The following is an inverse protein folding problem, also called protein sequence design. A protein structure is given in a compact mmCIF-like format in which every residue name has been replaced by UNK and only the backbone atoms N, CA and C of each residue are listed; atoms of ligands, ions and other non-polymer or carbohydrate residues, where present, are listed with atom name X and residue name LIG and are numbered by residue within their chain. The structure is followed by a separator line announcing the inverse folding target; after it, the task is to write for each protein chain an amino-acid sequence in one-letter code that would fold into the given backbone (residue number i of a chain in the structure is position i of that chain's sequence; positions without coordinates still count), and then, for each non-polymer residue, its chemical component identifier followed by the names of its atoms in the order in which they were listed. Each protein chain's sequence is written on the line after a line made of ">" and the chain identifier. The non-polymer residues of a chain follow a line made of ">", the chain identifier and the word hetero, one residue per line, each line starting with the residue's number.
data_IF_827710595097
#
_entry.id   IF_827710595097
#
_cell.length_a   1.000
_cell.length_b   1.000
_cell.length_c   1.000
_cell.angle_alpha   90.00
_cell.angle_beta   90.00
_cell.angle_gamma   90.00
#
_symmetry.space_group_name_H-M   'P 1'
#
loop_
_entity.id
_entity.type
_entity.pdbx_description
1 polymer ?
#
# COMPACT_ATOMS: atom_id res chain seq x y z
N UNK A 1 1.09 10.30 -10.81
CA UNK A 1 2.48 10.39 -9.15
C UNK A 1 1.80 10.96 -8.40
N UNK A 2 2.04 10.86 -7.19
CA UNK A 2 1.88 11.24 -5.77
C UNK A 2 1.29 12.81 -5.30
N UNK A 3 1.26 13.65 -6.19
CA UNK A 3 1.27 14.85 -6.24
C UNK A 3 -0.13 15.38 -6.35
N UNK A 4 -0.77 13.92 -7.23
CA UNK A 4 -2.36 14.26 -8.01
C UNK A 4 -3.28 13.77 -6.66
N UNK A 5 -2.81 13.22 -5.20
CA UNK A 5 -3.26 13.36 -4.05
C UNK A 5 -3.38 14.26 -3.52
N UNK A 6 -4.32 15.26 -3.81
CA UNK A 6 -4.02 16.77 -2.71
C UNK A 6 -4.21 16.80 -1.09
N UNK A 7 -3.51 17.20 -0.25
CA UNK A 7 -3.52 17.15 1.08
C UNK A 7 -4.92 17.41 1.65
N UNK A 8 -5.42 16.79 2.68
CA UNK A 8 -6.88 17.69 2.73
C UNK A 8 -6.50 18.01 4.60
N UNK A 9 -7.55 18.98 5.17
CA UNK A 9 -7.68 19.24 5.77
C UNK A 9 -8.55 17.83 7.01
N UNK A 10 -8.02 17.90 8.29
CA UNK A 10 -9.16 16.59 8.89
C UNK A 10 -9.94 16.89 8.82
N UNK A 11 -11.38 16.09 8.80
CA UNK A 11 -12.35 15.91 8.86
C UNK A 11 -13.39 17.11 7.54
N UNK A 12 -12.45 16.74 6.56
CA UNK A 12 -12.87 17.22 4.80
C UNK A 12 -13.53 15.76 4.60
N UNK A 13 -14.56 16.26 3.19
CA UNK A 13 -15.25 15.01 2.56
C UNK A 13 -13.98 14.36 1.49
N UNK A 14 -13.51 13.14 1.42
CA UNK A 14 -12.64 13.28 0.59
C UNK A 14 -13.04 12.95 -1.04
N UNK A 15 -12.41 13.29 -1.70
CA UNK A 15 -12.24 12.71 -3.33
C UNK A 15 -12.36 11.63 -3.30
N UNK A 16 -12.90 11.06 -4.73
CA UNK A 16 -12.96 9.92 -5.35
C UNK A 16 -11.81 9.87 -5.80
N UNK A 17 -10.90 8.49 -5.74
CA UNK A 17 -9.75 8.59 -6.21
C UNK A 17 -9.49 8.32 -7.55
N UNK A 18 -10.83 8.11 -8.13
CA UNK A 18 -10.70 6.90 -9.25
C UNK A 18 -12.17 7.29 -9.62
N UNK A 19 -12.39 7.02 -10.98
CA UNK A 19 -14.01 5.90 -11.51
C UNK A 19 -13.66 4.70 -11.72
N UNK A 20 -14.33 3.85 -11.06
CA UNK A 20 -14.32 2.96 -10.91
C UNK A 20 -15.87 2.59 -11.18
N UNK A 21 -16.12 1.11 -12.02
CA UNK A 21 -17.55 0.36 -11.98
C UNK A 21 -17.31 0.13 -10.81
N UNK A 22 -19.03 -0.70 -10.15
CA UNK A 22 -19.09 -0.88 -9.01
C UNK A 22 -18.52 -2.07 -8.07
N UNK A 23 -17.49 -2.94 -8.40
CA UNK A 23 -16.95 -3.79 -8.37
C UNK A 23 -15.24 -3.61 -8.20
N UNK A 24 -14.62 -2.58 -8.80
CA UNK A 24 -12.91 -2.41 -8.73
C UNK A 24 -12.46 -1.36 -7.89
N UNK A 25 -11.86 -1.60 -7.02
CA UNK A 25 -10.79 -0.82 -5.79
C UNK A 25 -9.91 -1.27 -6.04
N UNK A 26 -8.76 -0.12 -5.14
CA UNK A 26 -7.41 -0.30 -5.24
C UNK A 26 -6.99 -0.99 -3.56
N UNK A 27 -6.46 -2.19 -3.44
CA UNK A 27 -6.71 -2.93 -1.99
C UNK A 27 -5.32 -2.61 -1.63
N UNK A 28 -4.36 -2.31 -2.13
CA UNK A 28 -2.98 -2.44 -1.77
C UNK A 28 -2.16 -0.57 -2.75
N UNK A 29 -1.76 0.22 -1.91
CA UNK A 29 -1.16 1.01 -2.06
C UNK A 29 0.52 1.12 -1.07
N UNK A 30 1.68 1.53 -2.06
CA UNK A 30 2.94 1.78 -1.59
C UNK A 30 3.36 2.46 -2.54
N UNK A 31 5.09 2.97 -1.84
CA UNK A 31 5.72 3.94 -2.16
C UNK A 31 7.47 3.29 -2.40
N UNK A 32 8.03 2.57 -3.68
CA UNK A 32 8.89 1.81 -3.86
C UNK A 32 9.66 2.36 -4.68
N UNK A 33 11.60 2.22 -4.35
CA UNK A 33 12.19 2.39 -6.15
C UNK A 33 11.70 1.51 -7.23
N UNK A 34 11.84 2.18 -8.35
CA UNK A 34 11.89 1.23 -9.67
C UNK A 34 12.75 0.00 -9.25
N UNK A 35 13.67 0.03 -8.86
CA UNK A 35 15.41 -0.85 -8.61
C UNK A 35 14.76 -2.04 -7.62
N UNK A 36 13.44 -1.69 -7.10
CA UNK A 36 13.52 -2.52 -5.66
C UNK A 36 12.94 -4.06 -6.40
N UNK A 37 12.64 -5.39 -5.38
CA UNK A 37 12.16 -6.52 -5.54
C UNK A 37 11.09 -6.11 -5.02
N UNK A 38 10.16 -6.53 -5.57
CA UNK A 38 8.57 -6.16 -5.44
C UNK A 38 8.30 -8.17 -5.20
N UNK A 39 8.05 -8.14 -4.04
CA UNK A 39 7.76 -9.48 -3.32
C UNK A 39 6.29 -9.96 -3.46
N UNK A 40 5.27 -11.05 -3.96
CA UNK A 40 4.09 -11.38 -4.12
C UNK A 40 4.37 -12.45 -3.42
N UNK A 41 2.85 -12.54 -2.03
CA UNK A 41 2.90 -13.79 -1.43
C UNK A 41 1.30 -13.79 -1.73
N UNK A 42 1.08 -15.56 -2.04
CA UNK A 42 0.13 -15.95 -2.04
C UNK A 42 -0.77 -16.73 -0.93
N UNK A 43 -1.91 -16.84 -1.36
CA UNK A 43 -3.24 -17.68 -0.34
C UNK A 43 -2.65 -19.30 -0.40
N UNK A 44 -1.88 -19.64 -1.75
CA UNK A 44 -1.19 -20.84 -1.10
C UNK A 44 0.40 -21.05 -0.43
N UNK A 45 0.54 -19.58 0.59
CA UNK A 45 2.18 -19.71 0.70
C UNK A 45 3.20 -19.65 -0.07
N UNK A 46 2.97 -19.30 -1.80
CA UNK A 46 4.45 -19.18 -2.34
C UNK A 46 4.64 -17.49 -2.19
N UNK A 47 5.78 -17.77 -2.78
CA UNK A 47 6.22 -16.10 -2.81
C UNK A 47 6.64 -15.88 -4.29
N UNK A 48 6.53 -14.89 -5.08
CA UNK A 48 7.28 -14.42 -6.61
C UNK A 48 7.68 -13.46 -6.31
N UNK A 49 8.95 -13.19 -7.35
CA UNK A 49 9.86 -11.79 -7.09
C UNK A 49 10.13 -11.19 -9.01
N UNK A 50 9.19 -10.50 -8.86
CA UNK A 50 9.90 -9.26 -10.08
C UNK A 50 10.94 -7.92 -9.55
N UNK A 51 11.43 -7.39 -10.70
CA UNK A 51 11.89 -6.39 -10.21
C UNK A 51 10.67 -5.13 -10.93
N UNK A 52 10.28 -3.32 -9.44
CA UNK A 52 9.45 -2.76 -10.12
C UNK A 52 9.65 -2.24 -11.14
N UNK A 53 10.56 -1.96 -12.24
CA UNK A 53 10.67 -1.56 -13.06
C UNK A 53 10.02 -2.97 -14.83
N UNK A 54 9.74 -4.16 -14.06
CA UNK A 54 9.25 -5.09 -14.83
C UNK A 54 7.76 -5.01 -14.77
N UNK A 55 7.38 -4.18 -13.80
CA UNK A 55 5.47 -4.14 -13.79
C UNK A 55 5.15 -3.73 -14.98
N UNK A 56 4.13 -4.14 -15.52
CA UNK A 56 3.65 -3.33 -16.22
C UNK A 56 3.00 -1.38 -16.34
N UNK A 57 3.55 -0.58 -16.45
CA UNK A 57 3.09 1.00 -16.70
C UNK A 57 2.39 1.46 -16.91
N UNK A 58 1.47 2.23 -16.61
CA UNK A 58 0.19 3.01 -16.51
C UNK A 58 -0.01 4.34 -15.77
N UNK A 59 -1.14 5.26 -16.87
CA UNK A 59 -1.63 6.14 -15.75
C UNK A 59 -2.23 5.72 -14.83
N UNK A 60 -2.56 6.93 -13.73
CA UNK A 60 -3.56 7.14 -12.90
C UNK A 60 -5.11 6.29 -13.19
N UNK A 61 -5.19 6.42 -14.49
CA UNK A 61 -6.42 6.28 -14.84
C UNK A 61 -6.79 4.64 -15.57
N UNK A 62 -5.32 4.62 -15.99
CA UNK A 62 -5.07 3.02 -16.52
C UNK A 62 -5.40 1.69 -15.48
N UNK A 63 -6.33 0.34 -15.69
CA UNK A 63 -6.62 -0.69 -14.60
C UNK A 63 -5.19 -1.69 -14.90
N UNK A 64 -3.96 -0.94 -15.26
CA UNK A 64 -3.19 -2.11 -15.16
C UNK A 64 -3.01 -2.75 -15.95
N UNK A 65 -2.49 -4.60 -15.39
CA UNK A 65 -2.80 -5.42 -16.25
C UNK A 65 -2.75 -6.95 -15.06
N UNK A 66 -4.02 -7.63 -15.39
CA UNK A 66 -4.26 -8.75 -14.42
C UNK A 66 -3.18 -9.20 -14.00
N UNK A 67 -2.84 -9.56 -12.51
CA UNK A 67 -1.37 -10.08 -11.72
C UNK A 67 -1.23 -11.40 -12.47
N UNK A 68 -2.04 -12.22 -12.94
CA UNK A 68 -2.04 -13.11 -13.61
C UNK A 68 -1.19 -13.18 -14.84
N UNK A 69 -0.99 -12.54 -15.50
CA UNK A 69 -0.49 -12.16 -16.33
C UNK A 69 1.21 -11.50 -16.12
N UNK A 70 1.55 -11.81 -15.17
CA UNK A 70 2.86 -11.13 -14.34
C UNK A 70 2.93 -12.48 -13.66
N UNK A 71 2.57 -12.92 -12.78
CA UNK A 71 2.92 -14.02 -12.22
C UNK A 71 1.96 -15.32 -12.44
N UNK A 72 2.63 -16.65 -12.67
CA UNK A 72 2.16 -17.98 -12.92
C UNK A 72 1.87 -18.33 -11.64
N UNK A 73 0.57 -17.89 -11.44
CA UNK A 73 -0.31 -18.66 -10.48
C UNK A 73 -1.18 -19.98 -10.95
N UNK A 74 -1.66 -20.67 -9.67
CA UNK A 74 -1.95 -22.05 -10.67
C UNK A 74 -3.10 -22.13 -9.91
N UNK A 75 -4.05 -22.74 -10.11
CA UNK A 75 -5.39 -22.98 -9.92
C UNK A 75 -6.52 -21.86 -9.55
N UNK A 76 -6.66 -21.94 -8.41
CA UNK A 76 -7.20 -21.15 -7.78
C UNK A 76 -6.80 -19.87 -6.66
N UNK A 77 -5.07 -20.30 -6.36
CA UNK A 77 -4.02 -19.66 -6.06
C UNK A 77 -4.24 -17.73 -6.61
N UNK A 78 -4.68 -16.97 -5.04
CA UNK A 78 -4.71 -15.50 -5.46
C UNK A 78 -3.45 -15.26 -4.79
N UNK A 79 -3.43 -13.79 -5.06
CA UNK A 79 -2.62 -12.90 -4.44
C UNK A 79 -2.70 -12.69 -2.84
N UNK A 80 -2.47 -12.68 -1.73
CA UNK A 80 -2.54 -12.14 -0.25
C UNK A 80 -1.78 -10.96 0.39
N UNK A 81 -0.51 -11.22 -0.42
CA UNK A 81 -0.17 -9.67 0.35
C UNK A 81 1.34 -8.98 -0.68
N UNK A 82 1.57 -8.17 -0.35
CA UNK A 82 2.84 -7.40 -1.70
C UNK A 82 3.48 -6.72 -0.66
N UNK A 83 4.98 -7.18 -1.10
CA UNK A 83 5.90 -6.42 -0.15
C UNK A 83 6.84 -5.98 -0.84
N UNK A 84 7.58 -4.36 -1.50
CA UNK A 84 8.32 -4.36 -1.68
C UNK A 84 9.56 -4.33 -0.85
N UNK A 85 11.20 -4.74 -1.28
CA UNK A 85 11.97 -4.81 -0.83
C UNK A 85 13.28 -4.42 -1.48
N UNK A 86 14.19 -3.52 -0.97
CA UNK A 86 15.18 -3.11 -1.96
C UNK A 86 16.29 -4.06 -1.81
N UNK A 87 16.81 -4.40 -1.31
CA UNK A 87 17.92 -5.53 -1.28
C UNK A 87 17.82 -6.61 0.03
N UNK A 88 18.93 -7.75 -0.24
CA UNK A 88 18.81 -8.94 0.20
C UNK A 88 19.90 -9.09 1.42
N UNK A 89 20.25 -8.32 2.54
CA UNK A 89 20.79 -8.38 3.24
C UNK A 89 21.23 -9.63 4.48
N UNK A 90 22.22 -9.68 4.26
CA UNK A 90 22.17 -11.50 5.22
C UNK A 90 22.12 -10.38 7.27
N UNK A 91 22.06 -11.28 7.76
CA UNK A 91 21.66 -11.21 8.81
C UNK A 91 20.58 -10.93 9.25
N UNK A 92 19.31 -10.29 8.15
CA UNK A 92 18.18 -9.59 8.16
C UNK A 92 17.22 -10.82 7.91
N UNK A 93 16.00 -10.68 8.56
CA UNK A 93 14.82 -11.36 8.00
C UNK A 93 13.54 -11.06 7.76
N UNK A 94 12.83 -12.30 7.19
CA UNK A 94 11.12 -11.76 6.93
C UNK A 94 10.66 -12.35 8.35
N UNK A 95 9.61 -10.98 8.67
CA UNK A 95 8.77 -12.01 9.54
C UNK A 95 7.47 -11.72 9.06
N UNK A 96 6.74 -12.57 9.55
CA UNK A 96 5.44 -13.00 8.68
C UNK A 96 4.25 -12.55 10.18
N UNK A 97 3.04 -11.96 9.78
CA UNK A 97 1.95 -12.54 10.39
C UNK A 97 0.78 -12.68 10.05
N UNK A 98 -0.18 -13.33 10.67
CA UNK A 98 -1.18 -13.94 10.02
C UNK A 98 -2.67 -13.71 11.02
N UNK A 99 -3.68 -13.73 10.03
CA UNK A 99 -4.85 -13.33 10.77
C UNK A 99 -5.56 -13.95 12.30
N UNK A 100 -4.75 -15.30 12.27
CA UNK A 100 -5.09 -16.09 13.37
C UNK A 100 -4.01 -15.59 14.35
N UNK A 101 -3.28 -15.02 14.23
CA UNK A 101 -2.07 -14.21 15.15
C UNK A 101 -0.70 -15.40 15.64
N UNK A 102 -0.70 -15.62 13.93
CA UNK A 102 0.51 -16.63 14.07
C UNK A 102 1.12 -15.93 13.52
N UNK A 103 2.66 -15.83 14.05
CA UNK A 103 3.78 -15.35 13.41
C UNK A 103 4.79 -16.04 13.17
N UNK A 104 6.31 -15.99 11.92
CA UNK A 104 7.06 -16.51 11.60
C UNK A 104 8.63 -15.23 11.42
N UNK A 105 9.41 -16.31 11.84
CA UNK A 105 10.45 -15.47 11.35
C UNK A 105 11.16 -16.39 10.46
N UNK A 106 11.97 -15.95 9.45
CA UNK A 106 12.86 -16.43 8.33
C UNK A 106 13.88 -15.72 7.86
N UNK A 107 15.41 -16.27 7.47
CA UNK A 107 16.29 -15.42 7.30
C UNK A 107 15.88 -14.98 6.08
N UNK A 108 16.27 -13.60 5.28
CA UNK A 108 16.20 -12.94 4.20
C UNK A 108 16.93 -13.98 3.26
N UNK A 109 18.22 -14.26 3.49
CA UNK A 109 18.51 -15.14 2.24
C UNK A 109 18.58 -16.24 1.68
N UNK A 110 17.36 -16.71 2.67
CA UNK A 110 16.64 -17.96 2.04
C UNK A 110 15.46 -17.27 1.28
N UNK A 111 15.48 -15.78 0.75
CA UNK A 111 14.39 -15.48 -0.57
C UNK A 111 15.38 -14.78 -1.94
N UNK A 112 16.54 -14.51 -1.28
CA UNK A 112 17.85 -14.39 -2.38
C UNK A 112 17.52 -14.82 -3.63
N UNK A 113 17.28 -15.87 -4.15
CA UNK A 113 16.71 -16.61 -5.33
C UNK A 113 15.44 -17.31 -5.05
N UNK A 114 14.37 -16.50 -5.58
CA UNK A 114 13.50 -16.65 -6.09
C UNK A 114 13.24 -17.06 -7.51
N UNK A 115 12.42 -18.19 -7.80
CA UNK A 115 12.35 -18.95 -9.38
C UNK A 115 11.09 -18.28 -9.64
N UNK A 116 11.09 -18.05 -11.36
CA UNK A 116 10.24 -17.65 -11.63
C UNK A 116 8.48 -18.13 -11.76
N UNK A 117 8.68 -19.74 -11.57
CA UNK A 117 8.12 -20.38 -10.85
C UNK A 117 8.01 -20.40 -9.79
N UNK A 118 7.90 -19.18 -8.70
CA UNK A 118 8.17 -19.16 -7.28
C UNK A 118 8.71 -19.96 -6.48
N UNK A 119 8.58 -20.39 -5.01
CA UNK A 119 9.14 -20.52 -3.90
C UNK A 119 7.80 -21.00 -3.11
N UNK A 120 7.77 -21.84 -2.19
CA UNK A 120 7.14 -21.74 -0.84
C UNK A 120 7.44 -20.54 0.20
N UNK A 121 6.96 -20.49 0.57
CA UNK A 121 7.37 -19.13 1.56
C UNK A 121 7.11 -18.95 2.75
N UNK A 122 5.83 -19.43 3.59
CA UNK A 122 5.11 -19.58 4.58
C UNK A 122 4.09 -20.79 4.55
N UNK A 123 3.72 -21.78 5.40
CA UNK A 123 2.80 -22.96 5.40
C UNK A 123 1.77 -21.86 6.08
N UNK A 124 0.61 -21.74 5.41
CA UNK A 124 -0.67 -21.02 5.83
C UNK A 124 -1.67 -22.67 6.10
N UNK A 125 -2.37 -22.06 7.26
CA UNK A 125 -4.10 -23.20 7.11
C UNK A 125 -4.85 -22.70 6.12
N UNK A 126 -5.85 -23.47 5.88
CA UNK A 126 -6.86 -23.38 4.76
C UNK A 126 -7.83 -22.22 5.43
N UNK A 127 -7.89 -21.86 7.01
CA UNK A 127 -8.84 -20.78 7.45
C UNK A 127 -7.74 -19.87 8.05
N UNK A 128 -6.69 -19.40 7.23
CA UNK A 128 -5.80 -18.69 8.28
C UNK A 128 -5.33 -17.63 6.86
N UNK A 129 -5.05 -16.43 7.08
CA UNK A 129 -4.80 -15.44 6.30
C UNK A 129 -3.72 -14.66 6.03
N UNK A 130 -2.41 -14.35 5.42
CA UNK A 130 -1.71 -13.67 5.66
C UNK A 130 -2.04 -12.55 5.27
N UNK A 131 -1.46 -11.70 6.59
CA UNK A 131 -1.85 -10.12 7.21
C UNK A 131 -0.32 -9.03 7.47
N UNK A 132 0.45 -9.60 6.88
CA UNK A 132 2.32 -8.95 6.88
C UNK A 132 3.09 -9.38 6.45
N UNK A 133 3.96 -9.52 5.95
CA UNK A 133 5.40 -9.28 5.42
C UNK A 133 6.44 -8.01 5.81
N UNK A 134 7.28 -8.13 7.06
CA UNK A 134 8.01 -7.05 7.15
C UNK A 134 9.78 -7.90 7.28
N UNK A 135 10.11 -7.02 6.83
CA UNK A 135 11.80 -7.37 7.14
C UNK A 135 11.95 -6.74 8.78
N UNK A 136 12.76 -6.97 9.52
CA UNK A 136 13.53 -7.00 10.38
C UNK A 136 14.75 -7.42 10.58
N UNK A 137 15.60 -7.08 11.88
CA UNK A 137 16.99 -7.12 11.38
C UNK A 137 18.21 -8.19 12.94
N UNK A 138 17.33 -8.87 13.65
CA UNK A 138 17.32 -9.22 14.95
C UNK A 138 17.64 -8.11 15.84
N UNK A 139 17.24 -7.09 15.97
CA UNK A 139 16.68 -6.00 16.82
C UNK A 139 15.45 -5.47 16.69
N UNK A 140 14.56 -5.69 16.07
CA UNK A 140 13.53 -5.26 15.76
C UNK A 140 12.38 -5.50 16.73
N UNK A 141 11.38 -4.99 17.69
CA UNK A 141 10.30 -4.77 18.52
C UNK A 141 9.78 -4.79 17.22
N UNK A 142 8.24 -5.90 17.57
CA UNK A 142 6.97 -6.18 16.53
C UNK A 142 5.98 -5.86 17.60
N UNK A 143 5.06 -4.98 17.07
CA UNK A 143 3.45 -4.81 17.41
C UNK A 143 2.44 -5.23 16.72
N UNK A 144 1.97 -6.32 17.08
CA UNK A 144 0.28 -6.60 16.50
C UNK A 144 -0.67 -6.01 17.20
N UNK A 145 -1.32 -5.57 16.39
CA UNK A 145 -2.86 -5.02 16.68
C UNK A 145 -4.07 -5.86 15.80
N UNK A 146 -4.96 -5.73 17.08
CA UNK A 146 -6.30 -6.74 16.54
C UNK A 146 -7.79 -6.04 16.46
N UNK A 147 -8.12 -6.26 15.51
CA UNK A 147 -9.86 -5.97 15.04
C UNK A 147 -10.71 -5.55 16.68
N UNK A 148 -10.29 -6.11 17.88
CA UNK A 148 -11.05 -5.88 18.88
C UNK A 148 -10.56 -4.82 19.61
N UNK A 149 -9.09 -4.00 18.92
CA UNK A 149 -8.35 -2.82 19.73
C UNK A 149 -7.61 -3.35 20.64
N UNK A 150 -6.87 -4.65 21.00
CA UNK A 150 -5.93 -4.92 21.60
C UNK A 150 -4.29 -4.92 20.71
N UNK A 151 -3.46 -4.54 21.49
CA UNK A 151 -2.11 -5.02 21.00
C UNK A 151 -1.40 -5.45 21.69
N UNK A 152 -0.30 -6.32 21.18
CA UNK A 152 1.15 -6.59 21.69
C UNK A 152 2.28 -6.52 21.53
N UNK A 153 3.25 -5.72 22.32
CA UNK A 153 4.22 -5.46 21.53
C UNK A 153 5.41 -6.64 22.46
N UNK A 154 6.07 -7.13 21.53
CA UNK A 154 7.84 -8.23 21.63
C UNK A 154 8.94 -8.01 21.09
N UNK A 155 9.63 -8.62 21.52
CA UNK A 155 10.88 -8.46 21.07
C UNK A 155 11.00 -9.52 19.52
N UNK A 156 11.56 -9.28 18.89
CA UNK A 156 11.62 -10.08 17.40
C UNK A 156 11.99 -12.18 17.94
N UNK A 157 12.93 -12.04 18.77
CA UNK A 157 14.09 -12.84 19.05
C UNK A 157 13.16 -14.02 20.58
N UNK A 158 12.11 -13.74 20.83
CA UNK A 158 10.54 -14.01 21.06
C UNK A 158 10.43 -14.89 19.63
N UNK A 159 10.63 -14.63 18.70
CA UNK A 159 10.58 -15.86 17.29
C UNK A 159 11.70 -16.17 17.06
N UNK A 160 12.44 -17.76 17.12
CA UNK A 160 13.22 -18.38 16.60
C UNK A 160 13.22 -18.08 15.36
N UNK A 161 14.16 -18.16 14.46
CA UNK A 161 14.62 -18.46 12.71
C UNK A 161 14.03 -19.97 12.69
N UNK A 162 13.07 -20.09 11.50
CA UNK A 162 12.48 -21.31 10.81
C UNK A 162 12.37 -21.06 9.54
N UNK A 163 12.70 -22.22 8.78
CA UNK A 163 12.61 -22.67 7.37
C UNK A 163 11.09 -22.02 6.68
N UNK A 164 11.50 -21.90 5.65
CA UNK A 164 10.35 -21.52 4.62
C UNK A 164 8.64 -21.87 4.46
N UNK A 165 8.88 -23.76 4.53
CA UNK A 165 8.05 -24.24 4.61
C UNK A 165 7.76 -24.72 6.19
N UNK A 166 7.35 -23.47 6.81
CA UNK A 166 6.43 -24.04 8.14
C UNK A 166 5.57 -22.67 8.54
N UNK A 167 4.84 -23.58 9.81
CA UNK A 167 3.31 -22.57 9.99
C UNK A 167 3.84 -21.22 11.34
N UNK A 168 4.97 -21.13 12.00
CA UNK A 168 5.77 -20.42 12.47
C UNK A 168 4.87 -20.73 13.87
N UNK A 169 5.03 -19.84 14.97
CA UNK A 169 4.48 -19.73 15.98
C UNK A 169 2.98 -18.86 16.76
N UNK A 170 2.61 -18.78 17.88
CA UNK A 170 1.49 -17.64 18.20
C UNK A 170 2.34 -16.57 18.39
N UNK A 171 1.95 -15.64 18.10
CA UNK A 171 2.21 -14.16 18.30
C UNK A 171 1.57 -13.01 19.05
N UNK A 172 0.35 -13.08 18.69
CA UNK A 172 -0.97 -13.55 20.14
C UNK A 172 -1.79 -13.97 20.36
N UNK A 173 -2.52 -14.06 21.65
CA UNK A 173 -3.44 -15.29 21.93
C UNK A 173 -5.24 -14.07 21.42
N UNK A 174 -5.50 -14.30 20.19
CA UNK A 174 -6.92 -13.82 20.23
C UNK A 174 -7.96 -14.22 20.88
N UNK A 175 -8.95 -13.44 21.13
CA UNK A 175 -10.39 -13.93 22.00
C UNK A 175 -11.46 -14.46 20.80
N UNK A 176 -11.86 -14.82 21.13
CA UNK A 176 -13.28 -15.49 20.13
C UNK A 176 -14.15 -14.44 18.80
N UNK A 177 -14.34 -14.39 18.06
CA UNK A 177 -14.26 -13.17 16.73
C UNK A 177 -13.41 -12.11 16.84
N UNK A 178 -12.18 -12.31 17.91
CA UNK A 178 -10.98 -11.33 17.37
C UNK A 178 -10.17 -11.92 16.73
N UNK A 179 -9.60 -11.12 15.18
CA UNK A 179 -8.18 -11.36 14.30
C UNK A 179 -7.42 -10.24 14.68
N UNK A 180 -5.66 -10.17 14.21
CA UNK A 180 -5.16 -9.81 13.58
C UNK A 180 -5.16 -8.69 12.16
N UNK A 181 -5.24 -7.27 12.55
CA UNK A 181 -5.36 -6.68 11.31
C UNK A 181 -3.82 -5.75 11.01
N UNK A 182 -3.15 -5.94 11.97
CA UNK A 182 -1.77 -4.98 11.23
C UNK A 182 -0.91 -5.65 12.38
N UNK A 183 0.49 -5.62 11.28
CA UNK A 183 1.65 -5.97 12.23
C UNK A 183 2.50 -4.95 11.91
N UNK A 184 3.41 -4.40 12.59
CA UNK A 184 4.36 -3.15 12.29
C UNK A 184 5.79 -3.41 13.54
N UNK A 185 6.66 -3.14 12.71
CA UNK A 185 8.04 -3.30 13.18
C UNK A 185 9.23 -2.27 12.91
N UNK A 186 10.24 -2.15 14.59
CA UNK A 186 10.80 -1.41 14.38
C UNK A 186 12.15 -1.19 15.04
N UNK A 187 12.96 -0.50 14.83
CA UNK A 187 14.10 -0.83 16.24
C UNK A 187 14.36 0.25 17.13
N UNK A 188 13.77 -0.21 18.33
CA UNK A 188 13.48 0.83 19.82
C UNK A 188 14.60 1.21 19.80
N UNK A 189 16.41 1.27 19.52
CA UNK A 189 17.33 2.08 20.44
C UNK A 189 17.79 3.60 19.15
N UNK A 190 17.03 2.82 17.84
CA UNK A 190 17.31 3.71 16.67
C UNK A 190 16.50 4.52 16.74
N UNK A 191 14.94 4.97 17.14
CA UNK A 191 14.64 5.92 17.40
C UNK A 191 13.97 6.58 18.22
N UNK A 192 13.31 7.68 18.62
CA UNK A 192 12.90 8.21 19.76
C UNK A 192 11.21 7.90 19.31
N UNK A 193 11.48 6.76 20.46
CA UNK A 193 9.82 6.70 20.68
C UNK A 193 8.65 7.33 21.77
N UNK A 194 9.38 8.68 21.91
CA UNK A 194 8.91 9.29 22.68
C UNK A 194 7.70 10.56 21.19
N UNK A 195 9.03 10.19 20.17
CA UNK A 195 8.01 11.13 18.82
C UNK A 195 7.87 10.12 17.77
N UNK A 196 7.95 9.11 17.88
CA UNK A 196 7.36 8.27 17.11
C UNK A 196 5.93 7.07 17.71
N UNK A 197 5.11 7.70 16.78
CA UNK A 197 3.94 7.12 17.14
C UNK A 197 3.32 5.65 16.49
N UNK A 198 2.29 4.77 16.87
CA UNK A 198 1.25 4.27 16.42
C UNK A 198 -0.02 5.09 15.98
N UNK A 199 -0.40 5.31 14.89
CA UNK A 199 -1.75 5.29 14.62
C UNK A 199 -2.27 4.23 14.50
N UNK A 200 -3.56 3.89 15.28
CA UNK A 200 -4.75 3.48 15.05
C UNK A 200 -5.88 3.79 14.38
N UNK A 201 -6.50 3.52 13.30
CA UNK A 201 -7.32 3.63 13.02
C UNK A 201 -8.87 2.61 13.12
N UNK A 202 -10.30 2.87 12.87
CA UNK A 202 -11.27 2.18 13.04
C UNK A 202 -12.35 2.35 12.38
N UNK A 203 -13.24 1.52 11.88
CA UNK A 203 -14.28 1.21 10.59
C UNK A 203 -15.19 2.16 10.94
N UNK A 204 -15.62 3.22 11.75
CA UNK A 204 -16.18 3.93 11.25
C UNK A 204 -15.68 5.48 11.27
N UNK A 205 -14.08 5.62 11.44
CA UNK A 205 -14.02 6.67 11.05
C UNK A 205 -13.14 7.54 12.24
N UNK A 206 -12.88 7.08 13.31
CA UNK A 206 -12.14 7.21 14.15
C UNK A 206 -10.52 6.74 14.81
N UNK A 207 -9.95 7.22 15.13
CA UNK A 207 -8.31 6.69 15.55
C UNK A 207 -7.72 8.12 16.31
N UNK A 208 -6.50 7.39 16.47
CA UNK A 208 -5.29 8.13 17.71
C UNK A 208 -4.23 7.95 17.37
N UNK A 209 -3.37 9.06 17.53
CA UNK A 209 -1.54 8.98 17.43
C UNK A 209 -1.14 8.33 19.17
N UNK A 210 -0.34 7.79 19.09
CA UNK A 210 0.21 7.22 20.65
C UNK A 210 1.58 7.07 20.92
N UNK A 211 2.30 7.47 21.39
CA UNK A 211 3.86 6.99 21.26
C UNK A 211 4.32 5.63 21.54
N UNK A 212 5.48 5.38 20.74
CA UNK A 212 5.71 3.61 20.73
C UNK A 212 5.87 3.47 22.08
N UNK A 213 6.80 4.25 23.12
CA UNK A 213 7.03 3.88 24.54
C UNK A 213 5.88 3.78 25.45
N UNK A 214 4.56 4.20 25.22
CA UNK A 214 3.20 4.19 25.46
C UNK A 214 2.92 2.32 25.25
N UNK A 215 3.69 1.85 24.16
CA UNK A 215 3.59 0.38 24.18
C UNK A 215 4.09 -0.80 25.44
N UNK A 216 4.99 -0.16 25.96
CA UNK A 216 5.25 -1.06 26.78
C UNK A 216 4.57 -1.27 27.75
N UNK A 217 4.69 -2.64 28.66
CA UNK A 217 4.62 -2.91 30.20
C UNK A 217 4.94 -1.98 30.89
N UNK A 218 4.15 -0.86 31.33
CA UNK A 218 4.87 -0.70 33.02
C UNK A 218 4.37 -1.91 34.12
N UNK A 219 5.51 -2.29 34.93
CA UNK A 219 5.38 -2.44 36.17
C UNK A 219 5.52 -2.20 37.27
N UNK A 220 5.25 -2.13 38.83
CA UNK A 220 5.43 -1.70 39.72
C UNK A 220 5.50 -2.61 40.79
N UNK A 221 7.22 -2.69 41.43
CA UNK A 221 7.67 -3.46 42.44
C UNK A 221 7.31 -3.23 44.24
N UNK A 222 6.98 -3.81 44.92
CA UNK A 222 7.08 -3.54 46.27
C UNK A 222 7.43 -2.53 46.88
N UNK A 223 8.38 -2.09 46.62
CA UNK A 223 9.40 -0.52 46.88
C UNK A 223 8.91 0.58 46.14
N UNK A 224 7.74 0.36 45.28
CA UNK A 224 7.84 1.60 44.09
C UNK A 224 8.34 1.56 43.06
N UNK A 225 9.60 0.48 43.18
CA UNK A 225 10.25 1.03 41.85
C UNK A 225 9.33 0.42 40.61
N UNK A 226 9.25 1.65 39.75
CA UNK A 226 8.81 1.22 38.28
C UNK A 226 9.64 0.87 37.41
N UNK A 227 8.99 -0.05 36.66
CA UNK A 227 10.27 -0.90 35.39
C UNK A 227 8.84 -0.60 34.22
N UNK A 228 9.68 -0.55 32.74
CA UNK A 228 9.33 -0.90 31.30
C UNK A 228 9.76 -2.01 30.86
N UNK A 229 9.05 -2.86 30.38
CA UNK A 229 9.15 -4.09 29.75
C UNK A 229 8.41 -4.23 28.66
N UNK A 230 8.63 -5.46 27.40
CA UNK A 230 7.75 -5.39 26.57
C UNK A 230 7.06 -6.84 26.79
N UNK A 231 6.41 -6.99 26.08
CA UNK A 231 5.11 -8.07 26.48
C UNK A 231 5.76 -9.82 26.00
N UNK A 232 5.64 -10.41 27.14
CA UNK A 232 6.00 -12.10 26.56
C UNK A 232 4.81 -12.64 25.31
N UNK A 233 5.20 -12.73 23.81
CA UNK A 233 4.95 -13.14 22.70
C UNK A 233 3.58 -14.31 23.33
N UNK A 234 2.29 -14.32 22.58
CA UNK A 234 1.65 -15.05 22.72
C UNK A 234 0.51 -14.67 23.81
N UNK A 235 0.99 -13.30 24.63
CA UNK A 235 -0.20 -13.45 25.52
C UNK A 235 -1.57 -12.75 24.86
N UNK A 236 -2.73 -12.29 25.66
CA UNK A 236 -3.69 -11.62 25.25
C UNK A 236 -3.74 -10.06 24.62
N UNK A 237 -2.17 -9.42 24.81
CA UNK A 237 -2.12 -7.98 24.59
C UNK A 237 -2.28 -6.80 25.76
N UNK A 238 -2.53 -6.07 25.89
CA UNK A 238 -3.31 -4.44 26.26
C UNK A 238 -4.28 -3.46 25.16
N UNK A 239 -5.02 -3.31 25.98
CA UNK A 239 -5.54 -2.78 24.86
C UNK A 239 -4.93 -1.05 24.63
N UNK A 240 -5.27 -1.77 23.04
CA UNK A 240 -4.96 -0.13 22.60
C UNK A 240 -5.52 0.97 22.27
N UNK A 241 -7.06 0.37 21.64
CA UNK A 241 -8.10 1.48 21.58
C UNK A 241 -9.75 0.83 22.17
N UNK A 242 -10.21 1.77 22.28
CA UNK A 242 -11.95 1.22 22.97
C UNK A 242 -12.17 0.99 21.07
N UNK A 243 -13.02 -0.11 21.19
CA UNK A 243 -13.49 -0.92 20.24
C UNK A 243 -14.82 -0.05 20.55
N UNK A 244 -16.45 -0.48 19.57
CA UNK A 244 -17.65 -1.10 19.66
C UNK A 244 -18.62 0.40 19.40
N UNK A 245 -19.75 0.09 18.91
CA UNK A 245 -20.49 0.92 18.77
C UNK A 245 -19.97 2.41 17.50
N UNK A 246 -19.54 3.29 18.67
CA UNK A 246 -18.87 4.42 17.95
C UNK A 246 -18.29 4.59 17.11
N UNK A 247 -16.79 3.38 17.34
CA UNK A 247 -15.57 3.09 16.26
C UNK A 247 -15.96 2.37 14.90
N UNK A 248 -16.82 0.97 15.88
CA UNK A 248 -16.63 -0.02 14.99
C UNK A 248 -15.22 -1.33 15.58
N UNK A 249 -14.74 -2.22 14.63
CA UNK A 249 -13.53 -2.58 15.11
C UNK A 249 -12.18 -1.89 14.52
N UNK A 250 -10.68 -1.86 14.62
CA UNK A 250 -9.95 -1.48 14.17
C UNK A 250 -9.68 -2.32 12.71
N UNK A 251 -9.19 -1.21 12.00
CA UNK A 251 -8.80 -1.39 10.58
C UNK A 251 -7.82 -1.23 10.13
N UNK A 252 -6.53 -0.82 10.81
CA UNK A 252 -5.46 -0.52 10.47
C UNK A 252 -4.48 -0.38 11.96
N UNK A 253 -3.05 -0.13 11.59
CA UNK A 253 -2.44 0.17 12.11
C UNK A 253 -1.13 0.55 11.24
N UNK A 254 -0.54 1.94 11.81
CA UNK A 254 0.66 2.26 10.85
C UNK A 254 1.71 3.19 11.93
N UNK A 255 2.55 2.51 11.64
CA UNK A 255 4.27 3.82 12.75
C UNK A 255 4.50 4.91 11.82
N UNK A 256 4.14 5.94 12.86
CA UNK A 256 4.41 7.46 12.42
C UNK A 256 5.71 8.36 12.72
N UNK A 257 6.86 8.78 12.21
CA UNK A 257 8.15 8.19 12.39
C UNK A 257 8.39 10.32 12.21
N UNK A 258 8.14 10.94 11.95
CA UNK A 258 7.77 12.44 11.81
C UNK A 258 6.55 13.12 12.19
N UNK A 259 6.81 14.44 12.51
CA UNK A 259 5.49 14.87 12.87
C UNK A 259 4.57 15.52 11.60
N UNK A 260 5.71 15.95 10.16
CA UNK A 260 4.80 15.73 8.82
C UNK A 260 4.31 15.03 7.98
N UNK A 261 4.84 13.77 8.55
CA UNK A 261 4.39 12.68 7.53
C UNK A 261 2.22 12.75 7.79
N UNK A 262 2.39 11.80 6.95
CA UNK A 262 0.79 11.89 6.59
C UNK A 262 0.18 10.82 6.69
N UNK A 263 -1.09 10.46 6.23
CA UNK A 263 -1.51 8.93 6.80
C UNK A 263 -2.86 8.81 5.56
N UNK A 264 -2.64 7.89 4.35
CA UNK A 264 -3.64 7.56 3.58
C UNK A 264 -4.57 6.77 4.34
N UNK A 265 -6.42 6.97 4.27
CA UNK A 265 -7.42 6.38 4.28
C UNK A 265 -8.07 6.09 2.85
N UNK A 266 -8.50 4.76 3.00
CA UNK A 266 -9.68 4.02 1.86
C UNK A 266 -10.75 3.60 2.57
N UNK A 267 -12.08 3.88 2.14
CA UNK A 267 -12.86 3.73 1.92
C UNK A 267 -13.86 2.73 1.27
N UNK A 268 -14.67 1.85 1.74
CA UNK A 268 -15.36 1.32 1.15
C UNK A 268 -16.55 1.58 -0.09
N UNK A 269 -16.45 3.43 -0.28
CA UNK A 269 -16.99 3.69 -1.85
C UNK A 269 -15.69 4.34 -2.55
N UNK A 270 -14.65 3.90 -2.46
CA UNK A 270 -13.38 4.58 -3.04
C UNK A 270 -13.12 5.50 -2.90
N UNK A 271 -13.56 6.34 -1.84
CA UNK A 271 -12.48 7.35 -1.69
C UNK A 271 -11.69 7.39 -0.38
N UNK A 272 -10.49 8.13 -1.26
CA UNK A 272 -9.08 8.39 -0.45
C UNK A 272 -8.66 10.16 -0.19
N UNK A 273 -8.27 9.35 1.86
CA UNK A 273 -7.78 10.94 1.88
C UNK A 273 -6.76 10.93 2.80
N UNK A 274 -6.26 11.77 1.99
CA UNK A 274 -4.64 12.30 2.37
C UNK A 274 -4.41 13.51 3.32
N UNK A 275 -4.06 13.14 4.34
CA UNK A 275 -3.77 14.02 5.66
C UNK A 275 -2.92 14.05 6.60
N UNK A 276 -2.31 15.53 7.33
CA UNK A 276 -1.09 15.24 7.99
C UNK A 276 -1.45 14.24 9.21
N UNK A 277 -0.51 13.71 10.01
CA UNK A 277 -0.90 12.86 10.94
C UNK A 277 -0.71 13.77 12.44
N UNK A 278 0.18 14.92 12.24
CA UNK A 278 0.13 15.81 13.19
C UNK A 278 -1.35 15.94 14.05
N UNK A 279 -2.07 16.44 12.75
CA UNK A 279 -3.67 16.74 13.06
C UNK A 279 -4.36 15.65 13.98
N UNK A 280 -3.65 14.27 13.50
CA UNK A 280 -4.39 13.33 14.69
C UNK A 280 -3.83 13.39 16.11
N UNK A 281 -4.79 14.05 16.86
CA UNK A 281 -4.48 14.01 18.47
C UNK A 281 -3.83 12.65 18.93
N UNK A 282 -2.52 13.10 19.60
CA UNK A 282 -2.17 12.47 20.36
C UNK A 282 -2.85 12.28 21.69
N UNK A 283 -3.35 10.47 22.37
CA UNK A 283 -3.56 10.18 23.81
C UNK A 283 -2.82 8.70 23.80
N UNK A 284 -2.73 8.68 25.29
CA UNK A 284 -2.41 7.35 25.74
C UNK A 284 -3.50 6.26 25.20
N UNK A 285 -2.88 4.87 24.89
CA UNK A 285 -3.75 4.01 24.29
C UNK A 285 -5.47 4.15 24.80
N UNK A 286 -4.95 3.33 25.96
CA UNK A 286 -6.66 3.40 26.81
C UNK A 286 -7.70 4.26 26.52
N UNK A 287 -8.15 4.56 25.18
CA UNK A 287 -9.06 5.96 24.82
C UNK A 287 -9.79 5.10 24.00
N UNK A 288 -10.84 6.27 23.68
CA UNK A 288 -11.53 5.81 22.25
C UNK A 288 -11.34 6.90 20.54
N UNK A 289 -9.76 7.79 20.83
CA UNK A 289 -9.67 8.74 19.94
C UNK A 289 -10.39 9.64 19.29
N UNK A 290 -10.34 10.28 18.78
CA UNK A 290 -11.23 11.30 17.23
C UNK A 290 -11.10 10.88 16.61
N UNK A 291 -11.93 11.45 15.71
CA UNK A 291 -12.87 11.51 14.40
C UNK A 291 -11.58 11.76 13.36
N UNK A 292 -10.93 10.71 12.60
CA UNK A 292 -10.03 11.29 11.44
C UNK A 292 -10.92 12.13 10.15
N UNK A 293 -11.63 10.97 9.54
CA UNK A 293 -13.03 11.04 8.41
C UNK A 293 -14.19 11.54 8.89
N UNK A 294 -14.87 12.09 7.72
CA UNK A 294 -16.44 12.54 8.13
C UNK A 294 -17.24 11.19 6.95
N UNK A 295 -17.56 10.27 7.11
CA UNK A 295 -17.71 9.01 6.68
C UNK A 295 -19.07 9.51 6.28
N UNK A 296 -20.13 9.24 4.91
CA UNK A 296 -21.49 8.87 4.31
C UNK A 296 -21.92 7.78 5.04
N UNK A 297 -23.52 7.85 5.42
CA UNK A 297 -23.92 6.54 5.36
C UNK A 297 -23.42 5.38 4.88
N UNK A 298 -23.63 4.20 5.56
CA UNK A 298 -22.79 3.16 4.79
C UNK A 298 -21.28 2.77 5.04
N UNK A 299 -21.21 4.65 4.36
CA UNK A 299 -19.72 4.07 3.97
C UNK A 299 -18.77 3.97 5.84
N UNK A 300 -17.87 2.75 5.29
CA UNK A 300 -16.53 2.71 6.42
C UNK A 300 -14.95 2.76 6.00
N UNK A 301 -14.21 2.96 6.58
CA UNK A 301 -13.10 2.96 6.37
C UNK A 301 -12.21 1.24 6.55
N UNK A 302 -11.43 0.99 4.99
CA UNK A 302 -11.22 -0.28 5.10
C UNK A 302 -10.03 -0.76 5.06
N UNK A 303 -9.23 0.27 4.98
CA UNK A 303 -7.87 0.50 4.99
C UNK A 303 -6.97 1.43 5.59
N UNK A 304 -5.70 1.93 6.14
CA UNK A 304 -4.78 2.77 6.73
C UNK A 304 -3.56 2.43 6.12
N UNK A 305 -2.60 3.30 5.62
CA UNK A 305 -1.34 3.70 5.19
C UNK A 305 -0.58 4.96 5.51
N UNK A 306 0.89 4.96 6.25
CA UNK A 306 1.41 6.04 6.38
C UNK A 306 2.27 6.33 4.70
N UNK A 307 1.66 7.75 4.64
CA UNK A 307 2.47 8.80 3.53
C UNK A 307 4.02 9.20 4.14
N UNK A 308 5.31 8.92 3.80
CA UNK A 308 5.99 9.72 4.78
C UNK A 308 6.26 10.99 4.06
N UNK A 309 6.59 12.16 5.11
CA UNK A 309 7.11 13.68 4.65
C UNK A 309 8.08 13.12 3.49
N UNK A 310 8.12 14.05 2.17
CA UNK A 310 9.00 13.76 0.85
C UNK A 310 9.55 15.59 1.35
N UNK A 311 11.05 15.50 1.07
CA UNK A 311 12.00 16.60 1.07
C UNK A 311 11.71 17.48 -0.27
N UNK A 312 11.35 17.14 -1.08
CA UNK A 312 10.96 17.60 -2.96
C UNK A 312 9.85 18.62 -2.35
N UNK A 313 9.17 18.40 -1.75
CA UNK A 313 7.10 19.49 -1.16
C UNK A 313 7.75 21.37 -0.92
N UNK A 314 9.09 21.89 -1.30
CA UNK A 314 9.58 22.91 -0.74
C UNK A 314 9.60 23.82 -1.93
N UNK A 315 9.96 23.37 -2.58
CA UNK A 315 10.69 23.80 -4.15
C UNK A 315 9.42 24.46 -5.16
N UNK A 316 8.13 24.60 -4.83
CA UNK A 316 6.95 25.14 -5.42
C UNK A 316 6.74 26.66 -4.48
N UNK A 317 7.69 27.75 -4.56
CA UNK A 317 7.27 29.09 -4.55
C UNK A 317 6.19 29.96 -5.01
N UNK A 318 5.46 30.47 -3.95
CA UNK A 318 4.55 31.41 -3.96
C UNK A 318 4.58 32.32 -5.59
N UNK A 319 4.60 32.41 -6.32
CA UNK A 319 4.25 33.55 -7.59
C UNK A 319 3.01 34.24 -7.66
N UNK A 320 3.03 35.25 -6.54
CA UNK A 320 2.04 36.39 -6.81
C UNK A 320 1.45 36.91 -7.68
N UNK A 321 0.11 37.10 -7.98
CA UNK A 321 -0.39 37.60 -8.64
C UNK A 321 -0.06 39.05 -9.72
N UNK A 322 -0.21 39.67 -10.93
CA UNK A 322 -0.88 40.55 -11.45
C UNK A 322 -1.90 40.79 -12.61
N UNK A 323 -3.06 40.39 -12.64
CA UNK A 323 -4.10 40.80 -13.45
C UNK A 323 -4.71 40.44 -14.61
N UNK A 324 -6.05 39.69 -14.69
CA UNK A 324 -7.47 39.28 -15.68
C UNK A 324 -7.34 40.85 -15.72
N UNK A 325 -7.42 40.96 -17.05
CA UNK A 325 -8.38 41.92 -17.90
C UNK A 325 -8.93 41.47 -18.61
N UNK A 326 -10.26 42.29 -18.76
CA UNK A 326 -11.49 41.43 -19.53
C UNK A 326 -11.88 42.48 -20.89
N UNK A 327 -11.75 41.96 -21.95
CA UNK A 327 -12.41 42.58 -22.50
C UNK A 327 -13.74 41.43 -23.85
N UNK A 328 -14.88 42.38 -23.82
CA UNK A 328 -15.98 41.32 -24.86
C UNK A 328 -15.99 42.12 -26.26
N UNK A 329 -16.56 40.99 -27.33
CA UNK A 329 -17.16 41.91 -28.04
C UNK A 329 -18.15 40.53 -29.00
N UNK A 330 -19.05 41.12 -28.93
CA UNK A 330 -20.08 40.23 -29.77
C UNK A 330 -19.83 40.13 -31.18
N UNK A 331 -19.86 39.35 -32.19
CA UNK A 331 -21.59 39.50 -33.05
C UNK A 331 -21.57 38.17 -33.64
N UNK A 332 -22.79 37.61 -33.80
CA UNK A 332 -23.89 37.12 -34.82
C UNK A 332 -23.69 37.55 -35.78
N UNK A 333 -24.09 36.97 -37.36
CA UNK A 333 -24.76 35.88 -37.69
C UNK A 333 -23.74 35.68 -38.89
N UNK A 334 -24.80 34.92 -40.23
CA UNK A 334 -26.59 34.66 -40.67
C UNK A 334 -26.02 33.51 -41.70
N UNK A 335 -26.91 32.79 -41.57
CA UNK A 335 -27.64 31.47 -42.37
C UNK A 335 -27.35 31.26 -44.68
N UNK A 336 -27.32 30.34 -44.63
CA UNK A 336 -27.56 29.92 -46.30
C UNK A 336 -26.80 29.58 -47.33
N UNK A 337 -26.98 29.21 -48.43
CA UNK A 337 -27.41 29.63 -49.98
C UNK A 337 -26.45 29.01 -50.95
N UNK A 338 -26.12 27.32 -51.34
CA UNK A 338 -26.17 27.14 -52.68
C UNK A 338 -24.70 27.35 -53.69
N UNK A 339 -24.47 26.02 -54.11
CA UNK A 339 -23.61 25.64 -55.99
C UNK A 339 -23.17 27.03 -56.19
N UNK A 340 -21.97 26.68 -56.65
CA UNK A 340 -21.87 26.34 -58.46
C UNK A 340 -20.52 25.90 -58.36
N UNK A 341 -20.44 25.25 -59.49
CA UNK A 341 -18.94 24.66 -59.89
C UNK A 341 -18.92 24.52 -61.52
N UNK A 342 -18.33 25.38 -62.29
CA UNK A 342 -17.48 24.53 -63.18
C UNK A 342 -15.98 25.46 -63.69
N UNK A 343 -14.56 24.67 -63.98
CA UNK A 343 -14.51 25.24 -65.13
C UNK A 343 -13.06 25.99 -64.93
N UNK A 344 -12.03 26.80 -65.70
CA UNK A 344 -10.82 25.53 -66.47
C UNK A 344 -9.86 26.22 -66.71
N UNK A 345 -8.05 25.82 -66.34
CA UNK A 345 -7.69 26.05 -67.57
C UNK A 345 -6.08 25.66 -66.97
N UNK A 346 -5.83 24.37 -68.16
CA UNK A 346 -4.16 24.18 -68.30
C UNK A 346 -3.88 24.77 -68.94
N UNK A 347 -2.05 24.99 -69.19
CA UNK A 347 -2.11 23.73 -70.23
C UNK A 347 -0.61 23.31 -70.28
N UNK A 348 -0.08 22.08 -70.89
CA UNK A 348 0.69 21.31 -71.41
C UNK A 348 2.15 21.61 -71.53
N UNK A 349 3.27 20.73 -71.39
CA UNK A 349 3.11 19.38 -72.46
C UNK A 349 3.91 18.54 -72.10
N UNK A 350 4.16 17.35 -73.19
CA UNK A 350 5.16 16.51 -73.95
C UNK A 350 6.03 15.18 -72.77
N UNK A 351 5.70 14.47 -73.24
CA UNK A 351 6.99 13.08 -73.49
C UNK A 351 7.22 12.35 -72.56
N UNK A 352 6.42 11.52 -72.26
CA UNK A 352 6.32 9.51 -72.70
C UNK A 352 7.54 9.45 -73.74
N UNK A 353 7.60 7.99 -74.65
CA UNK A 353 6.79 6.80 -74.18
C UNK A 353 7.88 5.59 -73.59
N UNK A 354 7.23 4.21 -73.36
CA UNK A 354 7.50 2.74 -73.50
C UNK A 354 8.97 2.37 -73.08
N UNK A 355 9.40 0.64 -73.26
CA UNK A 355 8.75 0.11 -73.08
C UNK A 355 10.18 -0.87 -72.53
N UNK A 356 9.25 -2.08 -71.91
CA UNK A 356 8.12 -3.06 -71.87
C UNK A 356 8.57 -4.21 -70.92
N UNK A 357 7.54 -5.43 -70.80
CA UNK A 357 7.43 -6.74 -70.93
C UNK A 357 9.16 -7.12 -70.69
N UNK A 358 9.61 -8.43 -70.44
CA UNK A 358 8.69 -9.39 -69.71
C UNK A 358 9.23 -11.03 -69.11
N UNK A 359 8.70 -11.26 -68.11
CA UNK A 359 8.96 -12.82 -67.79
C UNK A 359 10.66 -13.88 -67.46
N UNK A 360 10.49 -14.97 -67.04
CA UNK A 360 11.53 -15.95 -66.72
C UNK A 360 12.74 -15.95 -65.72
N UNK A 361 13.36 -16.79 -65.32
CA UNK A 361 13.11 -18.60 -65.16
C UNK A 361 13.30 -18.52 -64.01
N UNK A 362 12.93 -20.30 -64.23
CA UNK A 362 13.14 -21.58 -63.21
C UNK A 362 14.70 -21.74 -62.40
N UNK A 363 14.63 -22.78 -61.85
CA UNK A 363 15.82 -23.22 -61.14
C UNK A 363 15.64 -23.11 -59.41
N UNK A 364 15.27 -24.66 -58.65
CA UNK A 364 15.57 -25.94 -58.59
C UNK A 364 16.94 -26.01 -57.78
N UNK A 365 16.89 -26.57 -57.02
CA UNK A 365 17.59 -27.86 -56.67
C UNK A 365 17.29 -27.70 -54.83
N UNK A 366 17.37 -29.01 -54.07
CA UNK A 366 16.50 -28.91 -52.39
C UNK A 366 17.99 -29.63 -52.12
N UNK A 367 17.23 -30.98 -51.20
CA UNK A 367 17.89 -32.11 -50.36
C UNK A 367 18.53 -31.88 -49.13
N UNK A 368 18.22 -32.84 -48.08
CA UNK A 368 18.86 -33.07 -46.58
C UNK A 368 18.71 -31.99 -45.46
#
# INVERSE_FOLDING_TARGET
>A
PLAEYRTQHRGGRGKSGMSTKDTDFVEHVFVASTHAHMLFFTTEGRVFSERVFSLPAGSRTARGKPIVNVLPLEGDEKLAMVRALEDFTEGNFLFFATAKGQVKKTDLMAYSRIRSTGIKAIKLNDDDQLIAVRQTTGASHVILSTANGMSIRFDENDVRPMGRDSMGVRGIKLRDGDHVVGCVTFEPDDIDQTQTWLLSATEHGYGKRTTLENYYRRSEAEDGTVSFSVQGRGGYGLNDIHTGKRNGPVVGVAIIEAEGDEYLIVTNGGVIIRARAAQVREVNRNTKGVRLINLGDDERVVSLARNPESEDEDESEVVEDPRVVVAEADQELDDEGLTDDPELDEPELDDEPEDDLDDDDQGDDGDD
#
